data_IF_066350526236
#
_entry.id   IF_066350526236
#
_cell.length_a   1.000
_cell.length_b   1.000
_cell.length_c   1.000
_cell.angle_alpha   90.00
_cell.angle_beta   90.00
_cell.angle_gamma   90.00
#
_symmetry.space_group_name_H-M   'P 1'
#
loop_
_entity.id
_entity.type
_entity.pdbx_description
1 polymer ?
#
# COMPACT_ATOMS: atom_id res chain seq x y z
N UNK A 1 -1.21 6.93 -6.75
CA UNK A 1 -0.24 6.15 -6.28
C UNK A 1 0.49 6.90 -5.21
N UNK A 2 0.08 6.28 -3.99
CA UNK A 2 0.94 6.10 -2.60
C UNK A 2 2.15 4.98 -2.52
N UNK A 3 3.45 5.36 -2.21
CA UNK A 3 4.09 4.19 -2.14
C UNK A 3 5.06 4.43 -0.70
N UNK A 4 5.08 2.72 -0.59
CA UNK A 4 5.94 2.94 0.74
C UNK A 4 7.71 2.72 0.33
N UNK A 5 9.04 3.90 0.59
CA UNK A 5 9.74 3.49 0.28
C UNK A 5 10.97 3.01 1.36
N UNK A 6 11.75 2.10 0.90
CA UNK A 6 12.94 1.60 1.31
C UNK A 6 14.10 2.35 0.69
N UNK A 7 15.69 2.35 1.78
CA UNK A 7 16.43 3.22 1.43
C UNK A 7 17.43 2.72 2.19
N UNK A 8 18.47 1.99 1.20
CA UNK A 8 19.55 1.18 1.09
C UNK A 8 20.90 2.45 1.86
N UNK A 9 21.59 1.86 2.99
CA UNK A 9 22.66 2.55 3.37
C UNK A 9 23.89 1.80 2.49
N UNK A 10 24.53 2.41 1.88
CA UNK A 10 26.12 2.20 1.32
C UNK A 10 26.90 2.42 2.00
N UNK A 11 28.03 1.79 2.42
CA UNK A 11 29.21 2.87 2.95
C UNK A 11 30.12 2.71 1.52
N UNK A 12 30.18 4.48 1.54
CA UNK A 12 30.82 5.10 0.80
C UNK A 12 30.55 5.26 -0.72
N UNK A 13 29.65 5.31 -1.63
CA UNK A 13 28.57 5.90 -2.72
C UNK A 13 27.44 5.49 -2.28
N UNK A 14 26.40 6.63 -2.67
CA UNK A 14 25.50 7.20 -2.96
C UNK A 14 24.94 6.74 -4.01
N UNK A 15 24.32 5.48 -4.54
CA UNK A 15 23.60 5.17 -5.35
C UNK A 15 22.11 4.76 -4.88
N UNK A 16 20.96 6.01 -5.44
CA UNK A 16 20.48 5.77 -4.68
C UNK A 16 19.19 4.60 -6.16
N UNK A 17 19.33 2.90 -5.25
CA UNK A 17 18.69 2.27 -6.41
C UNK A 17 17.05 2.35 -5.47
N UNK A 18 16.37 3.06 -5.97
CA UNK A 18 14.56 3.04 -5.06
C UNK A 18 13.91 1.33 -5.78
N UNK A 19 14.40 0.20 -5.62
CA UNK A 19 13.52 -0.95 -5.32
C UNK A 19 13.16 -0.87 -4.16
N UNK A 20 11.65 -1.76 -4.09
CA UNK A 20 10.94 -2.02 -3.04
C UNK A 20 9.65 -1.20 -2.53
N UNK A 21 9.04 -0.66 -3.25
CA UNK A 21 7.90 -0.15 -3.36
C UNK A 21 7.03 -1.90 -2.38
N UNK A 22 6.31 -1.57 -1.32
CA UNK A 22 5.73 -2.85 -0.85
C UNK A 22 4.34 -2.51 -1.29
N UNK A 23 3.74 -1.56 -1.19
CA UNK A 23 1.95 -1.33 -1.26
C UNK A 23 2.03 -0.06 -1.92
N UNK A 24 1.16 -0.02 -2.80
CA UNK A 24 0.17 0.96 -3.44
C UNK A 24 -1.57 1.34 -3.07
N UNK A 25 -1.79 2.90 -2.66
CA UNK A 25 -2.89 2.75 -2.99
C UNK A 25 -3.14 3.87 -4.24
N UNK A 26 -3.94 3.22 -5.83
CA UNK A 26 -3.89 3.56 -6.90
C UNK A 26 -5.09 4.15 -6.91
N UNK A 27 -5.33 5.37 -7.96
CA UNK A 27 -6.43 6.25 -7.98
C UNK A 27 -6.49 6.68 -9.57
N UNK A 28 -5.76 5.44 -9.96
CA UNK A 28 -5.63 5.70 -11.57
C UNK A 28 -5.56 4.37 -12.45
N UNK A 29 -5.84 3.70 -13.30
CA UNK A 29 -5.97 2.46 -13.79
C UNK A 29 -4.78 2.64 -15.22
N UNK A 30 -3.25 1.83 -14.83
CA UNK A 30 -2.52 1.65 -16.11
C UNK A 30 -2.81 0.25 -16.45
N UNK A 31 -2.95 0.38 -17.66
CA UNK A 31 -3.00 -0.55 -18.36
C UNK A 31 -1.57 -1.46 -18.74
N UNK A 32 -0.38 -0.74 -18.45
CA UNK A 32 0.63 -1.20 -18.84
C UNK A 32 1.29 -2.36 -17.44
N UNK A 33 0.85 -1.95 -16.82
CA UNK A 33 1.03 -2.84 -15.09
C UNK A 33 0.27 -3.65 -14.78
N UNK A 34 -0.81 -3.59 -15.62
CA UNK A 34 -2.11 -4.42 -15.09
C UNK A 34 -3.30 -3.74 -14.07
N UNK A 35 -3.00 -3.12 -13.82
CA UNK A 35 -4.19 -2.56 -12.80
C UNK A 35 -5.63 -3.06 -12.89
N UNK A 36 -6.13 -3.53 -11.68
CA UNK A 36 -7.67 -4.35 -11.85
C UNK A 36 -8.77 -3.22 -12.28
N UNK A 37 -8.50 -1.74 -11.79
CA UNK A 37 -9.28 -0.54 -12.49
C UNK A 37 -8.68 0.51 -12.11
N UNK A 38 -9.20 1.52 -11.47
CA UNK A 38 -8.85 3.20 -10.96
C UNK A 38 -9.41 3.42 -9.53
N UNK A 39 -9.56 2.25 -8.90
CA UNK A 39 -10.06 2.61 -7.39
C UNK A 39 -9.49 1.29 -6.58
N UNK A 40 -7.95 1.16 -7.12
CA UNK A 40 -7.68 -0.09 -5.77
C UNK A 40 -6.64 0.23 -5.06
N UNK A 41 -6.19 -1.14 -4.29
CA UNK A 41 -4.76 -1.01 -3.39
C UNK A 41 -4.07 -2.26 -4.05
N UNK A 42 -3.03 -2.59 -3.73
CA UNK A 42 -2.34 -3.52 -3.96
C UNK A 42 -0.76 -3.68 -3.27
N UNK A 43 -0.37 -5.14 -2.87
CA UNK A 43 0.81 -5.06 -2.76
C UNK A 43 2.07 -4.97 -3.70
N UNK A 44 2.96 -4.24 -3.95
CA UNK A 44 3.71 -4.51 -4.67
C UNK A 44 4.97 -4.97 -4.07
N UNK A 45 5.86 -5.59 -4.42
CA UNK A 45 7.18 -6.04 -4.53
C UNK A 45 8.42 -6.02 -5.33
N UNK A 46 9.19 -5.11 -5.44
CA UNK A 46 9.99 -4.53 -6.42
C UNK A 46 9.56 -4.85 -7.63
N UNK A 47 8.43 -4.00 -8.15
CA UNK A 47 7.94 -4.19 -8.79
C UNK A 47 6.41 -3.31 -9.47
N UNK A 48 6.29 -2.29 -10.58
CA UNK A 48 4.92 -1.59 -10.56
C UNK A 48 3.79 -2.70 -10.56
N UNK A 49 3.76 -3.60 -11.10
CA UNK A 49 3.15 -4.83 -11.26
C UNK A 49 2.73 -5.94 -9.94
N UNK A 50 1.40 -5.24 -9.08
CA UNK A 50 1.15 -5.45 -8.21
C UNK A 50 1.29 -7.26 -7.97
N UNK A 51 2.10 -7.65 -6.75
CA UNK A 51 2.04 -9.08 -6.80
C UNK A 51 0.46 -9.70 -5.80
N UNK A 52 -0.99 -9.14 -5.33
CA UNK A 52 -1.81 -8.70 -5.04
C UNK A 52 -2.38 -7.64 -5.02
N UNK A 53 -4.16 -7.18 -5.84
CA UNK A 53 -4.25 -6.19 -5.40
C UNK A 53 -5.86 -6.71 -5.59
N UNK A 54 -6.64 -5.59 -5.03
CA UNK A 54 -8.63 -5.74 -4.23
C UNK A 54 -9.14 -4.37 -4.45
N UNK A 55 -10.32 -3.84 -5.22
CA UNK A 55 -10.92 -3.04 -5.12
C UNK A 55 -10.73 -2.23 -3.71
N UNK A 56 -10.84 -0.81 -3.37
CA UNK A 56 -10.73 -0.56 -2.57
C UNK A 56 -11.65 -0.22 -1.96
N UNK A 57 -11.83 -0.28 -0.24
CA UNK A 57 -13.18 -1.01 0.67
C UNK A 57 -12.90 -0.99 2.03
N UNK A 58 -13.66 -0.84 3.04
CA UNK A 58 -13.70 -1.33 3.94
C UNK A 58 -14.44 -2.25 4.61
N UNK A 59 -14.43 -2.44 5.49
CA UNK A 59 -14.98 -3.06 6.92
C UNK A 59 -15.93 -2.20 7.99
N UNK A 60 -17.29 -2.36 7.85
CA UNK A 60 -17.65 -1.68 9.03
C UNK A 60 -17.62 -2.01 10.50
N UNK A 61 -17.26 -0.95 11.29
CA UNK A 61 -17.24 -1.14 12.74
C UNK A 61 -17.74 -2.23 13.56
N UNK A 62 -17.12 -3.45 13.98
CA UNK A 62 -17.88 -4.30 14.22
C UNK A 62 -18.46 -5.52 13.47
N UNK A 63 -18.54 -5.44 12.35
CA UNK A 63 -19.16 -6.57 11.08
C UNK A 63 -18.15 -7.10 10.07
N UNK A 64 -19.01 -7.59 9.56
CA UNK A 64 -18.19 -8.18 8.34
C UNK A 64 -18.92 -8.19 7.23
N UNK A 65 -19.35 -7.15 6.93
CA UNK A 65 -20.09 -6.20 5.51
C UNK A 65 -18.80 -5.33 5.28
N UNK A 66 -18.67 -5.86 3.95
CA UNK A 66 -17.28 -5.28 2.95
C UNK A 66 -17.98 -4.12 1.69
N UNK A 67 -17.66 -2.60 2.53
CA UNK A 67 -18.38 -1.51 1.66
C UNK A 67 -17.29 -1.10 1.10
N UNK A 68 -17.63 -0.36 -0.58
CA UNK A 68 -17.06 -0.12 -1.27
C UNK A 68 -16.01 0.97 -1.17
N UNK A 69 -15.35 2.02 -1.01
CA UNK A 69 -14.26 3.16 -0.70
C UNK A 69 -13.39 3.53 -1.57
N UNK A 70 -14.21 4.89 -1.71
CA UNK A 70 -13.37 5.72 -3.40
C UNK A 70 -12.42 6.39 -2.73
N UNK A 71 -11.03 6.10 -2.81
CA UNK A 71 -9.80 6.72 -2.92
C UNK A 71 -9.83 8.20 -3.02
N UNK A 72 -10.86 8.19 -4.43
CA UNK A 72 -10.71 9.67 -5.13
C UNK A 72 -11.77 10.65 -3.73
N UNK A 73 -12.75 10.45 -3.14
CA UNK A 73 -13.70 10.86 -2.21
C UNK A 73 -13.82 12.18 -1.33
N UNK A 74 -12.62 12.65 -1.40
CA UNK A 74 -11.50 13.74 -0.74
C UNK A 74 -11.80 13.51 1.26
N UNK A 75 -12.74 12.51 1.43
CA UNK A 75 -12.36 12.13 2.92
C UNK A 75 -10.75 11.50 3.39
N UNK A 76 -10.79 11.62 4.69
CA UNK A 76 -9.55 11.07 5.28
C UNK A 76 -9.89 9.70 5.47
N UNK A 77 -8.68 8.90 4.62
CA UNK A 77 -9.36 7.44 4.97
C UNK A 77 -7.43 6.99 5.86
N UNK A 78 -7.84 6.23 6.67
CA UNK A 78 -7.03 5.32 7.58
C UNK A 78 -6.48 4.54 7.16
N UNK A 79 -5.38 4.22 6.97
CA UNK A 79 -4.97 2.58 6.83
C UNK A 79 -4.12 2.20 8.08
N UNK A 80 -4.21 0.45 7.64
CA UNK A 80 -3.08 -0.13 8.72
C UNK A 80 -2.36 -1.09 7.68
N UNK A 81 -1.04 -0.91 7.83
CA UNK A 81 -0.22 -2.15 6.92
C UNK A 81 0.69 -3.10 8.04
N UNK A 82 0.37 -4.00 8.54
CA UNK A 82 0.44 -4.89 9.54
C UNK A 82 1.52 -6.34 9.36
N UNK A 83 2.85 -6.60 9.10
CA UNK A 83 3.55 -7.68 8.91
C UNK A 83 2.98 -8.36 10.22
N UNK A 84 3.11 -9.81 9.87
CA UNK A 84 3.23 -11.04 10.99
C UNK A 84 4.18 -11.94 10.51
N UNK A 85 5.18 -11.71 10.79
CA UNK A 85 6.43 -12.64 10.64
C UNK A 85 6.55 -14.36 10.64
N UNK A 86 5.76 -14.45 11.83
CA UNK A 86 5.97 -15.52 12.48
C UNK A 86 4.97 -16.14 11.57
N UNK A 87 3.65 -15.95 10.79
CA UNK A 87 2.86 -16.11 9.67
C UNK A 87 3.33 -16.01 8.24
N UNK A 88 4.18 -15.09 8.24
CA UNK A 88 4.64 -14.62 6.87
C UNK A 88 3.03 -13.88 6.27
N UNK A 89 2.32 -13.04 6.88
CA UNK A 89 1.33 -12.79 6.67
C UNK A 89 1.53 -11.01 6.84
N UNK A 90 1.12 -10.55 5.74
CA UNK A 90 0.99 -8.70 5.23
C UNK A 90 -0.49 -8.76 5.01
N UNK A 91 -0.99 -8.11 6.43
CA UNK A 91 -2.57 -7.46 6.04
C UNK A 91 -2.65 -5.62 6.22
N UNK A 92 -3.78 -5.72 4.95
CA UNK A 92 -4.02 -3.70 5.32
C UNK A 92 -4.88 -3.88 5.39
N UNK A 93 -5.76 -3.17 6.31
CA UNK A 93 -6.90 -2.40 6.73
C UNK A 93 -7.70 -0.61 6.11
N UNK A 94 -8.04 -0.70 5.70
CA UNK A 94 -8.79 0.56 5.74
C UNK A 94 -9.99 1.22 6.31
N UNK A 95 -10.05 2.27 6.81
CA UNK A 95 -11.42 2.63 7.33
C UNK A 95 -11.18 4.54 7.29
N UNK A 96 -12.95 5.38 6.82
CA UNK A 96 -12.82 6.24 6.99
C UNK A 96 -13.40 6.77 8.48
N UNK A 97 -12.67 6.21 9.65
CA UNK A 97 -12.80 6.16 11.31
C UNK A 97 -11.20 6.16 11.86
N UNK A 98 -11.68 6.72 12.50
CA UNK A 98 -10.24 6.25 13.67
C UNK A 98 -10.12 5.02 14.17
N UNK A 99 -11.00 3.85 13.78
CA UNK A 99 -11.43 2.66 14.15
C UNK A 99 -10.49 2.14 12.92
N UNK A 100 -9.78 1.18 13.84
CA UNK A 100 -9.24 -0.28 12.82
C UNK A 100 -10.34 -0.84 12.47
N UNK A 101 -11.15 -1.45 11.35
CA UNK A 101 -11.98 -2.34 11.35
C UNK A 101 -11.23 -4.09 12.00
N UNK A 102 -11.96 -5.02 12.23
CA UNK A 102 -11.42 -6.71 12.44
C UNK A 102 -11.22 -7.08 11.83
N UNK A 103 -11.23 -6.89 10.40
CA UNK A 103 -10.93 -7.32 9.22
C UNK A 103 -10.53 -6.72 8.30
N UNK A 104 -8.60 -7.67 7.58
CA UNK A 104 -8.72 -6.64 6.58
C UNK A 104 -8.95 -6.61 5.25
N UNK A 105 -8.73 -5.78 4.64
CA UNK A 105 -9.09 -5.38 3.25
C UNK A 105 -8.19 -6.64 2.00
N UNK A 106 -7.32 -6.98 2.21
CA UNK A 106 -6.14 -7.45 1.87
C UNK A 106 -4.92 -8.08 2.65
N UNK A 107 -5.07 -9.64 2.66
CA UNK A 107 -4.08 -10.17 3.45
C UNK A 107 -3.30 -10.90 2.06
N UNK A 108 -2.28 -10.92 2.61
CA UNK A 108 -0.79 -11.65 1.45
C UNK A 108 0.04 -12.39 1.99
N UNK A 109 -0.29 -13.95 1.95
CA UNK A 109 0.98 -14.24 3.05
C UNK A 109 2.10 -14.36 1.79
N UNK A 110 2.81 -13.63 2.19
CA UNK A 110 4.80 -13.89 1.96
C UNK A 110 5.84 -13.56 3.09
N UNK A 111 6.94 -14.03 2.63
CA UNK A 111 8.01 -13.87 3.57
C UNK A 111 8.45 -12.65 2.84
N UNK A 112 8.73 -11.54 4.21
CA UNK A 112 9.62 -10.36 3.47
C UNK A 112 11.05 -10.56 4.44
N UNK A 113 11.18 -11.52 4.51
CA UNK A 113 12.72 -11.89 4.99
C UNK A 113 14.00 -11.63 4.04
N UNK A 114 13.37 -12.06 2.97
CA UNK A 114 14.25 -11.77 1.57
C UNK A 114 14.63 -10.68 1.75
N UNK A 115 13.88 -9.80 1.86
CA UNK A 115 13.50 -8.10 1.46
C UNK A 115 14.12 -7.36 2.30
N UNK A 116 14.20 -7.63 3.87
CA UNK A 116 14.32 -6.84 4.77
C UNK A 116 15.52 -7.08 5.53
N UNK A 117 16.16 -6.04 5.88
CA UNK A 117 17.74 -5.94 6.16
C UNK A 117 17.86 -5.60 7.30
N UNK A 118 19.08 -5.33 8.31
CA UNK A 118 19.20 -4.84 9.61
C UNK A 118 18.43 -3.47 9.60
N UNK A 119 19.05 -2.73 8.69
CA UNK A 119 18.91 -1.29 8.88
C UNK A 119 18.17 -0.84 7.36
N UNK A 120 16.65 -0.04 7.57
CA UNK A 120 16.06 0.16 6.43
C UNK A 120 15.15 1.64 6.79
N UNK A 121 14.75 2.15 6.03
CA UNK A 121 14.04 3.50 6.22
C UNK A 121 12.68 3.00 5.72
N UNK A 122 11.34 3.57 6.41
CA UNK A 122 10.52 3.83 5.60
C UNK A 122 9.64 4.89 6.02
N UNK A 123 9.03 5.33 4.72
CA UNK A 123 8.33 6.40 4.41
C UNK A 123 7.45 6.30 3.08
N UNK A 124 6.83 7.36 3.12
CA UNK A 124 5.41 7.56 1.71
C UNK A 124 6.18 8.13 0.74
N UNK A 125 5.46 7.99 -0.62
CA UNK A 125 5.14 8.55 -1.81
C UNK A 125 4.10 9.14 -2.43
N UNK A 126 4.42 9.74 -2.96
CA UNK A 126 2.64 9.90 -3.88
C UNK A 126 3.55 10.63 -5.45
N UNK A 127 2.75 10.72 -6.90
CA UNK A 127 2.94 10.65 -7.68
C UNK A 127 1.50 11.07 -8.57
N UNK A 128 1.83 12.15 -9.19
CA UNK A 128 0.85 12.48 -10.29
C UNK A 128 1.20 12.54 -11.58
N UNK A 129 0.25 12.04 -12.33
CA UNK A 129 0.45 11.78 -13.85
C UNK A 129 -0.31 13.47 -14.61
N UNK A 130 -1.09 12.48 -15.82
CA UNK A 130 -1.38 13.43 -16.73
C UNK A 130 -2.64 14.74 -15.90
N UNK A 131 -3.45 13.29 -14.70
CA UNK A 131 -4.00 14.33 -13.71
C UNK A 131 -3.59 14.59 -13.03
N UNK A 132 -4.35 15.83 -12.31
CA UNK A 132 -3.46 16.75 -10.97
C UNK A 132 -4.40 15.63 -9.88
N UNK A 133 -3.61 15.95 -8.55
CA UNK A 133 -4.15 15.45 -7.36
C UNK A 133 -3.37 16.14 -6.26
N UNK A 134 -3.70 16.40 -5.26
CA UNK A 134 -3.17 16.64 -3.78
C UNK A 134 -2.53 15.37 -2.86
N UNK A 135 -1.76 15.38 -2.35
CA UNK A 135 -1.59 14.04 -1.27
C UNK A 135 -1.19 14.83 -0.33
N UNK A 136 -1.72 14.22 0.88
CA UNK A 136 -1.83 14.75 2.28
C UNK A 136 -1.62 13.57 3.45
N UNK A 137 -0.80 13.07 4.46
CA UNK A 137 -0.36 12.82 5.09
C UNK A 137 -0.69 13.53 6.87
N UNK A 138 -1.33 12.98 7.63
CA UNK A 138 -2.13 13.74 8.72
C UNK A 138 -1.08 13.23 9.81
#
# INVERSE_FOLDING_TARGET
>A
MYRFYQQKQHQGKRKLEILDSIFEFDTVQDFEFHDINDNHIGVDIDSLISNVSVNASCFNNGGSVKEELYLKSGKTIQAWIDYDSGRNELNVTLSLSSVKPKFSVLSYHVDLSPIFRDYMYVGFSSSTGLLASSHYVF
#
